data_IF_943621726058
#
_entry.id   IF_943621726058
#
_cell.length_a   1.000
_cell.length_b   1.000
_cell.length_c   1.000
_cell.angle_alpha   90.00
_cell.angle_beta   90.00
_cell.angle_gamma   90.00
#
_symmetry.space_group_name_H-M   'P 1'
#
loop_
_entity.id
_entity.type
_entity.pdbx_description
1 polymer ?
#
# COMPACT_ATOMS: atom_id res chain seq x y z
N UNK A 1 18.06 12.06 18.36
CA UNK A 1 16.20 12.16 18.11
C UNK A 1 16.16 13.42 17.97
N UNK A 2 16.89 14.13 16.40
CA UNK A 2 16.15 15.66 16.46
C UNK A 2 14.93 15.43 16.27
N UNK A 3 14.63 17.02 15.92
CA UNK A 3 13.10 17.91 16.18
C UNK A 3 12.64 17.37 14.59
N UNK A 4 11.94 16.29 14.33
CA UNK A 4 11.31 15.78 13.24
C UNK A 4 10.11 16.90 12.59
N UNK A 5 9.62 17.38 13.94
CA UNK A 5 8.73 18.46 14.10
C UNK A 5 9.02 19.73 13.13
N UNK A 6 10.13 20.15 13.71
CA UNK A 6 10.72 21.55 13.26
C UNK A 6 11.37 21.20 11.48
N UNK A 7 11.41 20.03 11.27
CA UNK A 7 11.94 19.38 9.82
C UNK A 7 10.88 19.45 9.27
N UNK A 8 9.84 18.79 9.27
CA UNK A 8 8.22 18.77 8.83
C UNK A 8 7.54 20.16 8.91
N UNK A 9 8.06 21.76 9.34
CA UNK A 9 7.81 22.55 9.01
C UNK A 9 8.21 23.11 7.02
N UNK A 10 9.06 21.98 6.51
CA UNK A 10 9.84 22.87 5.63
C UNK A 10 9.33 21.53 4.35
N UNK A 11 8.69 20.44 4.51
CA UNK A 11 8.38 19.33 3.98
C UNK A 11 7.30 19.81 3.03
N UNK A 12 7.34 19.80 1.68
CA UNK A 12 6.21 19.43 1.10
C UNK A 12 6.16 18.70 -0.67
N UNK A 13 5.20 18.24 -0.89
CA UNK A 13 5.06 17.10 -1.78
C UNK A 13 5.52 17.77 -3.00
N UNK A 14 5.62 17.17 -3.83
CA UNK A 14 5.69 18.06 -5.48
C UNK A 14 4.56 18.49 -6.17
N UNK A 15 3.96 18.83 -5.29
CA UNK A 15 2.57 19.52 -5.71
C UNK A 15 2.61 20.67 -5.47
N UNK A 16 3.79 21.23 -4.19
CA UNK A 16 3.36 22.40 -3.33
C UNK A 16 2.72 22.05 -2.35
N UNK A 17 1.87 21.18 -1.97
CA UNK A 17 1.09 20.56 -0.33
C UNK A 17 1.90 20.43 0.37
N UNK A 18 1.52 20.97 2.14
CA UNK A 18 2.38 20.65 2.75
C UNK A 18 1.75 19.07 3.03
N UNK A 19 2.59 18.13 3.63
CA UNK A 19 1.94 17.06 4.35
C UNK A 19 1.09 16.89 5.69
N UNK A 20 0.01 15.94 6.03
CA UNK A 20 -0.52 16.00 6.88
C UNK A 20 0.16 15.74 8.25
N UNK A 21 0.35 17.16 9.48
CA UNK A 21 1.02 17.09 10.60
C UNK A 21 0.61 15.64 11.29
N UNK A 22 -1.02 15.05 11.21
CA UNK A 22 -1.00 13.98 12.21
C UNK A 22 -0.32 12.66 11.55
N UNK A 23 0.15 12.68 10.00
CA UNK A 23 0.89 11.82 9.49
C UNK A 23 2.33 11.26 10.17
N UNK A 24 2.58 12.46 10.67
CA UNK A 24 4.05 12.29 11.43
C UNK A 24 4.21 12.41 12.84
N UNK A 25 3.14 12.68 13.28
CA UNK A 25 2.61 12.63 14.94
C UNK A 25 2.64 11.19 15.42
N UNK A 26 2.27 10.47 14.41
CA UNK A 26 2.16 9.01 14.90
C UNK A 26 4.03 7.95 14.43
N UNK A 27 4.60 7.90 15.78
CA UNK A 27 5.83 7.23 16.09
C UNK A 27 5.67 5.83 15.59
N UNK A 28 5.11 5.45 14.42
CA UNK A 28 5.05 4.21 13.93
C UNK A 28 6.56 4.32 12.39
N UNK A 29 7.39 3.60 12.63
CA UNK A 29 8.51 3.59 11.99
C UNK A 29 8.44 3.68 10.61
N UNK A 30 7.80 2.74 10.10
CA UNK A 30 7.38 2.20 8.52
C UNK A 30 6.21 3.29 8.02
N UNK A 31 5.41 3.64 8.72
CA UNK A 31 4.44 4.45 8.16
C UNK A 31 4.89 6.33 7.98
N UNK A 32 5.66 6.38 8.81
CA UNK A 32 7.19 7.37 8.62
C UNK A 32 7.95 7.11 7.67
N UNK A 33 8.35 6.30 6.89
CA UNK A 33 9.27 6.17 5.72
C UNK A 33 8.50 6.17 4.75
N UNK A 34 7.26 5.76 4.93
CA UNK A 34 6.27 5.96 3.47
C UNK A 34 5.96 6.91 3.31
N UNK A 35 5.83 7.95 4.43
CA UNK A 35 5.76 9.14 4.20
C UNK A 35 6.37 10.26 3.74
N UNK A 36 7.94 9.47 4.11
CA UNK A 36 8.86 10.75 3.60
C UNK A 36 9.09 10.56 2.29
N UNK A 37 9.07 8.80 1.75
CA UNK A 37 9.47 8.68 0.54
C UNK A 37 8.65 8.99 -0.98
N UNK A 38 7.35 9.14 -0.11
CA UNK A 38 6.17 9.64 -0.48
C UNK A 38 6.19 11.55 -1.38
N UNK A 39 6.90 12.17 -0.31
CA UNK A 39 7.35 13.49 -0.96
C UNK A 39 7.71 13.92 -2.23
N UNK A 40 8.71 13.07 -2.56
CA UNK A 40 8.74 12.87 -3.79
C UNK A 40 8.15 13.21 -5.18
N UNK A 41 7.08 12.86 -4.79
CA UNK A 41 5.47 12.52 -5.62
C UNK A 41 4.49 13.79 -5.14
N UNK A 42 2.82 13.52 -6.15
CA UNK A 42 1.85 14.75 -5.67
C UNK A 42 1.33 14.00 -4.44
N UNK A 43 0.68 14.91 -3.60
CA UNK A 43 0.22 14.49 -2.17
C UNK A 43 -1.01 13.53 -2.61
N UNK A 44 -1.54 12.93 -1.47
CA UNK A 44 -2.49 12.10 -1.23
C UNK A 44 -3.99 12.57 -2.33
N UNK A 45 -3.90 14.59 -2.18
CA UNK A 45 -5.44 14.63 -2.09
C UNK A 45 -5.24 14.97 -3.76
N UNK A 46 -4.33 15.50 -3.94
CA UNK A 46 -3.94 15.59 -5.73
C UNK A 46 -4.00 13.99 -6.51
N UNK A 47 -3.64 12.97 -5.95
CA UNK A 47 -3.90 11.74 -6.26
C UNK A 47 -5.55 11.54 -6.33
N UNK A 48 -6.49 11.67 -5.47
CA UNK A 48 -7.72 12.00 -5.30
C UNK A 48 -8.22 12.46 -6.12
N UNK A 49 -8.02 13.58 -6.24
CA UNK A 49 -8.27 14.63 -7.47
C UNK A 49 -8.43 13.81 -8.85
N UNK A 50 -7.14 13.02 -9.28
CA UNK A 50 -6.74 12.04 -10.15
C UNK A 50 -8.16 11.46 -10.58
N UNK A 51 -8.32 10.28 -9.95
CA UNK A 51 -8.45 9.44 -9.88
C UNK A 51 -10.38 9.85 -9.78
N UNK A 52 -10.80 10.75 -9.22
CA UNK A 52 -12.54 11.47 -9.22
C UNK A 52 -12.83 12.04 -10.78
N UNK A 53 -11.58 12.79 -11.45
CA UNK A 53 -11.84 13.29 -12.78
C UNK A 53 -12.00 11.91 -13.76
N UNK A 54 -11.78 10.75 -13.27
CA UNK A 54 -11.86 9.51 -14.25
C UNK A 54 -12.70 8.47 -13.93
N UNK A 55 -13.73 9.16 -12.47
CA UNK A 55 -14.54 8.01 -11.93
C UNK A 55 -13.94 6.60 -11.80
N UNK A 56 -12.71 6.64 -11.46
CA UNK A 56 -11.94 5.34 -10.75
C UNK A 56 -12.03 5.20 -9.04
N UNK A 57 -12.82 3.55 -9.08
CA UNK A 57 -12.31 3.68 -7.49
C UNK A 57 -11.46 2.90 -7.51
N UNK A 58 -10.29 3.14 -6.82
CA UNK A 58 -8.96 2.66 -6.46
C UNK A 58 -9.26 2.56 -4.91
N UNK A 59 -8.81 1.17 -4.61
CA UNK A 59 -9.05 0.34 -3.49
C UNK A 59 -7.89 -1.01 -3.34
N UNK A 60 -7.64 -1.13 -2.20
CA UNK A 60 -6.67 -1.88 -1.68
C UNK A 60 -7.41 -3.27 -0.87
N UNK A 61 -6.54 -4.14 -1.18
CA UNK A 61 -6.83 -5.92 -0.89
C UNK A 61 -5.46 -6.61 -0.19
N UNK A 62 -5.52 -6.85 1.46
CA UNK A 62 -4.70 -7.46 2.32
C UNK A 62 -4.68 -8.80 2.55
N UNK A 63 -4.00 -9.66 1.98
CA UNK A 63 -4.41 -11.20 2.33
C UNK A 63 -3.44 -11.85 2.98
N UNK A 64 -3.59 -12.99 2.91
CA UNK A 64 -2.80 -14.16 3.27
C UNK A 64 -2.67 -15.13 2.28
N UNK A 65 -1.57 -15.71 1.64
CA UNK A 65 -0.96 -16.79 0.77
C UNK A 65 0.09 -17.57 1.44
N UNK A 66 -0.86 -18.72 0.97
CA UNK A 66 0.30 -20.11 1.19
C UNK A 66 1.05 -19.86 0.17
N UNK A 67 2.67 -20.38 0.02
CA UNK A 67 3.45 -20.19 -1.30
C UNK A 67 3.84 -21.59 -1.15
N UNK A 68 4.29 -22.23 -0.21
CA UNK A 68 4.74 -23.61 -0.67
C UNK A 68 4.68 -23.99 1.26
N UNK A 69 5.39 -24.95 1.57
CA UNK A 69 5.15 -25.96 2.66
C UNK A 69 6.32 -25.06 4.04
N UNK A 70 7.15 -23.88 3.69
CA UNK A 70 8.30 -23.67 4.29
C UNK A 70 7.57 -21.79 4.41
N UNK A 71 6.88 -21.51 3.57
CA UNK A 71 6.76 -20.05 3.25
C UNK A 71 4.84 -19.69 2.76
N UNK A 72 4.87 -18.28 3.74
CA UNK A 72 3.50 -17.72 3.58
C UNK A 72 4.05 -16.63 3.25
N UNK A 73 2.99 -15.48 2.43
CA UNK A 73 3.12 -13.73 2.32
C UNK A 73 1.73 -13.08 2.90
N UNK A 74 2.11 -12.25 3.61
CA UNK A 74 0.89 -10.80 3.46
C UNK A 74 1.16 -10.57 2.18
N UNK A 75 0.09 -10.53 1.20
CA UNK A 75 -0.16 -9.92 0.12
C UNK A 75 -1.27 -8.71 -0.13
N UNK A 76 -0.26 -7.48 -0.49
CA UNK A 76 -0.82 -6.42 -0.56
C UNK A 76 -1.40 -5.97 -1.80
N UNK A 77 -2.51 -5.96 -2.58
CA UNK A 77 -2.91 -5.20 -3.69
C UNK A 77 -3.84 -4.33 -4.09
N UNK A 78 -3.40 -3.54 -5.02
CA UNK A 78 -3.99 -2.04 -5.39
C UNK A 78 -4.13 -2.06 -7.07
N UNK A 79 -5.91 -2.33 -6.99
CA UNK A 79 -6.44 -2.46 -8.06
C UNK A 79 -7.28 -0.56 -8.09
N UNK A 80 -7.16 -0.55 -10.09
CA UNK A 80 -7.81 0.80 -10.02
C UNK A 80 -6.84 1.82 -10.06
N UNK A 81 -5.20 1.38 -10.22
CA UNK A 81 -4.44 2.56 -10.17
C UNK A 81 -3.90 3.30 -10.98
N UNK A 82 -3.95 4.81 -11.19
CA UNK A 82 -3.79 5.59 -12.00
C UNK A 82 -2.48 6.56 -11.40
N UNK A 83 -1.76 7.28 -12.52
CA UNK A 83 -0.67 8.47 -11.97
C UNK A 83 -1.80 9.46 -11.26
N UNK A 84 -0.89 10.00 -10.29
CA UNK A 84 0.34 9.87 -9.73
C UNK A 84 0.67 8.59 -8.87
N UNK A 85 -0.48 8.04 -8.25
CA UNK A 85 0.00 6.91 -7.85
C UNK A 85 0.76 5.79 -7.40
N UNK A 86 0.64 5.37 -9.38
CA UNK A 86 1.21 4.20 -10.18
C UNK A 86 3.19 4.73 -9.50
N UNK A 87 3.03 5.64 -9.52
CA UNK A 87 4.80 5.58 -9.80
C UNK A 87 5.23 5.86 -8.21
N UNK A 88 4.59 6.51 -6.90
CA UNK A 88 4.64 6.32 -5.92
C UNK A 88 4.27 4.36 -5.24
N UNK A 89 3.85 3.47 -6.31
CA UNK A 89 3.30 2.37 -5.42
C UNK A 89 4.67 1.75 -6.21
N UNK A 90 5.55 2.01 -7.44
CA UNK A 90 6.73 1.33 -7.90
C UNK A 90 7.88 1.70 -6.77
N UNK A 91 7.93 3.70 -6.50
CA UNK A 91 9.36 3.46 -5.28
C UNK A 91 8.71 2.58 -4.14
N UNK A 92 7.79 2.42 -3.62
CA UNK A 92 7.50 1.78 -2.56
C UNK A 92 7.80 0.47 -2.74
N UNK A 93 8.03 -0.57 -3.42
CA UNK A 93 8.60 -1.90 -3.90
C UNK A 93 6.86 -2.52 -4.17
N UNK A 94 6.12 -2.24 -4.99
CA UNK A 94 4.86 -2.81 -5.31
C UNK A 94 5.28 -2.98 -6.82
N UNK A 95 4.59 -4.09 -7.17
CA UNK A 95 5.30 -4.58 -8.57
C UNK A 95 3.62 -4.39 -9.01
N UNK A 96 3.77 -3.92 -10.77
CA UNK A 96 2.69 -4.42 -11.46
C UNK A 96 2.65 -5.71 -12.05
N UNK A 97 1.68 -6.33 -11.88
CA UNK A 97 0.97 -8.14 -11.95
C UNK A 97 -0.61 -8.37 -12.32
N UNK A 98 -0.67 -9.51 -12.30
CA UNK A 98 -1.98 -9.92 -11.86
C UNK A 98 -2.59 -10.36 -10.59
N UNK A 99 -3.97 -10.24 -10.43
CA UNK A 99 -4.45 -9.98 -9.20
C UNK A 99 -4.23 -11.66 -8.86
N UNK A 100 -4.39 -12.13 -7.75
CA UNK A 100 -4.54 -13.34 -6.98
C UNK A 100 -5.73 -13.61 -6.68
N UNK A 101 -6.04 -14.92 -6.94
CA UNK A 101 -7.28 -15.45 -7.64
C UNK A 101 -7.67 -15.60 -6.23
N UNK A 102 -7.07 -16.80 -5.02
CA UNK A 102 -7.23 -17.22 -3.76
C UNK A 102 -6.13 -17.21 -3.42
N UNK A 103 -6.48 -18.37 -1.86
CA UNK A 103 -5.20 -17.81 -0.80
C UNK A 103 -3.81 -19.12 -1.23
N UNK A 104 -4.35 -20.10 -2.26
CA UNK A 104 -3.78 -20.83 -2.97
C UNK A 104 -2.83 -21.14 -4.35
N UNK A 105 -3.48 -20.06 -5.10
CA UNK A 105 -2.81 -19.66 -6.49
C UNK A 105 -1.68 -18.87 -6.72
N UNK A 106 -1.01 -19.49 -6.18
CA UNK A 106 0.45 -18.84 -6.09
C UNK A 106 0.91 -19.33 -7.58
N UNK A 107 -0.20 -18.63 -8.66
CA UNK A 107 0.52 -18.98 -9.89
C UNK A 107 0.78 -17.28 -10.29
N UNK A 108 2.54 -17.33 -11.33
CA UNK A 108 2.73 -16.56 -12.14
C UNK A 108 2.24 -16.43 -13.65
N UNK A 109 0.94 -17.03 -13.82
CA UNK A 109 0.68 -16.41 -15.09
C UNK A 109 -0.68 -18.28 -15.64
N UNK A 110 -1.43 -17.76 -15.43
CA UNK A 110 -2.71 -17.88 -16.61
C UNK A 110 -3.37 -16.56 -16.97
N UNK A 111 -3.54 -15.66 -18.00
CA UNK A 111 -4.39 -14.92 -18.25
C UNK A 111 -5.77 -15.04 -18.07
N UNK A 112 -6.32 -14.02 -16.87
CA UNK A 112 -7.88 -14.02 -16.67
C UNK A 112 -8.03 -12.63 -16.95
N UNK A 113 -7.94 -12.33 -18.22
CA UNK A 113 -8.87 -10.85 -18.92
C UNK A 113 -8.75 -9.86 -18.03
N UNK A 114 -7.97 -8.73 -18.50
CA UNK A 114 -7.76 -7.51 -18.45
C UNK A 114 -7.75 -6.42 -17.11
N UNK A 115 -7.59 -7.06 -15.92
CA UNK A 115 -7.63 -6.41 -14.70
C UNK A 115 -6.25 -6.90 -14.40
N UNK A 116 -5.26 -5.57 -13.82
CA UNK A 116 -3.87 -6.00 -13.36
C UNK A 116 -3.88 -5.06 -11.95
N UNK A 117 -3.12 -5.44 -11.02
CA UNK A 117 -2.58 -4.85 -9.92
C UNK A 117 -1.76 -4.34 -9.49
N UNK A 118 -1.42 -2.86 -8.49
CA UNK A 118 -0.25 -2.98 -7.71
C UNK A 118 0.38 -4.18 -6.93
N UNK A 119 1.11 -5.36 -6.77
CA UNK A 119 1.29 -5.81 -5.23
C UNK A 119 2.76 -5.62 -4.74
N UNK A 120 2.48 -5.99 -3.17
CA UNK A 120 3.65 -5.93 -2.39
C UNK A 120 3.29 -7.29 -1.61
N UNK A 121 4.15 -7.93 -1.45
CA UNK A 121 4.39 -8.93 -0.70
C UNK A 121 5.25 -8.73 0.43
N UNK A 122 5.02 -9.55 2.20
CA UNK A 122 5.79 -9.33 3.08
C UNK A 122 5.65 -11.24 3.41
N UNK A 123 7.19 -11.54 2.58
CA UNK A 123 7.13 -13.00 3.51
C UNK A 123 7.44 -13.47 4.53
N UNK A 124 6.96 -14.26 5.17
CA UNK A 124 7.62 -15.08 6.24
C UNK A 124 7.89 -16.70 6.23
N UNK A 125 8.39 -17.31 6.72
CA UNK A 125 8.62 -18.38 7.24
C UNK A 125 8.05 -19.38 7.86
N UNK A 126 7.14 -20.56 8.24
CA UNK A 126 6.33 -20.53 9.00
C UNK A 126 6.82 -21.22 10.73
N UNK A 127 7.81 -21.24 10.09
CA UNK A 127 9.38 -21.41 11.73
C UNK A 127 9.21 -19.66 12.29
N UNK A 128 8.92 -19.02 11.66
CA UNK A 128 8.59 -17.22 12.20
C UNK A 128 7.90 -17.50 13.78
N UNK A 129 8.41 -16.96 14.68
CA UNK A 129 7.82 -16.49 15.75
C UNK A 129 6.25 -15.86 15.94
N UNK A 130 5.69 -16.22 16.31
CA UNK A 130 3.99 -15.85 16.61
C UNK A 130 4.41 -14.42 16.76
N UNK A 131 5.19 -13.09 17.68
CA UNK A 131 5.52 -12.21 17.77
C UNK A 131 6.06 -11.41 16.13
N UNK A 132 6.93 -12.21 16.18
CA UNK A 132 7.70 -11.59 14.19
C UNK A 132 6.52 -11.64 13.47
N UNK A 133 5.49 -12.68 13.30
CA UNK A 133 4.16 -12.54 12.07
C UNK A 133 4.04 -11.46 12.99
N UNK A 134 3.43 -11.14 14.38
CA UNK A 134 2.77 -10.14 14.79
C UNK A 134 3.20 -8.63 14.41
N UNK A 135 4.64 -8.06 14.47
CA UNK A 135 5.32 -7.62 13.78
C UNK A 135 4.81 -7.10 12.62
N UNK A 136 4.89 -8.01 11.59
CA UNK A 136 4.31 -8.13 9.94
C UNK A 136 2.87 -7.57 9.72
N UNK A 137 1.94 -8.37 10.35
CA UNK A 137 0.75 -7.23 10.54
C UNK A 137 0.58 -6.15 11.36
N UNK A 138 1.63 -5.64 11.88
CA UNK A 138 1.34 -4.34 12.03
C UNK A 138 2.19 -3.34 11.19
N UNK A 139 3.28 -3.61 10.45
CA UNK A 139 3.72 -2.91 8.99
C UNK A 139 2.44 -3.01 7.54
N UNK A 140 1.69 -3.89 7.89
CA UNK A 140 0.99 -4.28 6.97
C UNK A 140 0.05 -3.51 7.51
N UNK A 141 -0.55 -3.19 8.70
CA UNK A 141 -1.86 -2.07 8.84
C UNK A 141 -1.32 -0.84 8.36
N UNK A 142 0.10 -0.78 9.03
CA UNK A 142 0.71 1.00 8.17
C UNK A 142 0.57 1.04 6.82
N UNK A 143 1.26 0.09 6.13
CA UNK A 143 0.88 0.39 4.51
C UNK A 143 -0.76 1.12 4.09
N UNK A 144 -1.52 -0.06 4.53
CA UNK A 144 -2.95 -0.02 4.60
C UNK A 144 -3.65 1.16 4.92
N UNK A 145 -3.21 1.97 5.96
CA UNK A 145 -3.45 3.40 6.86
C UNK A 145 -2.86 4.10 5.67
N UNK A 146 -1.58 3.97 5.18
CA UNK A 146 -1.14 4.95 4.51
C UNK A 146 -2.18 5.20 2.93
N UNK A 147 -1.69 3.94 2.55
CA UNK A 147 -2.60 3.63 0.86
C UNK A 147 -4.25 4.28 0.94
N UNK A 148 -4.59 4.32 2.46
CA UNK A 148 -5.80 4.88 2.37
C UNK A 148 -6.05 6.45 1.99
N UNK A 149 -4.49 7.01 2.58
CA UNK A 149 -5.22 8.28 2.41
C UNK A 149 -5.26 8.77 0.96
N UNK A 150 -4.33 7.88 -0.04
CA UNK A 150 -4.70 8.22 -1.86
C UNK A 150 -6.13 7.83 -2.28
N UNK A 151 -6.88 6.94 -1.29
CA UNK A 151 -7.96 6.66 -2.09
C UNK A 151 -9.37 7.43 -2.21
N UNK A 152 -10.20 7.66 -3.29
CA UNK A 152 -11.68 8.34 -3.36
C UNK A 152 -12.29 8.08 -2.30
N UNK A 153 -12.38 6.50 -1.62
CA UNK A 153 -13.34 6.58 -0.52
C UNK A 153 -11.95 6.51 0.96
N UNK A 154 -11.08 6.56 0.70
CA UNK A 154 -10.43 6.77 2.13
C UNK A 154 -10.36 5.42 2.75
N UNK A 155 -10.48 4.78 3.97
CA UNK A 155 -10.32 3.88 4.78
C UNK A 155 -11.77 2.76 4.54
N UNK A 156 -12.52 3.40 3.32
CA UNK A 156 -13.47 2.51 2.76
C UNK A 156 -13.42 1.67 1.71
N UNK A 157 -11.86 2.02 1.02
CA UNK A 157 -10.91 1.45 -0.02
C UNK A 157 -10.28 0.71 -0.14
N UNK A 158 -10.12 0.19 1.93
CA UNK A 158 -9.15 -1.08 2.28
C UNK A 158 -10.30 -2.15 3.28
N UNK A 159 -9.44 -3.41 2.12
CA UNK A 159 -10.01 -4.84 2.68
C UNK A 159 -8.87 -5.27 2.93
N UNK A 160 -9.42 -6.47 4.38
CA UNK A 160 -8.48 -6.72 5.00
C UNK A 160 -9.12 -8.71 4.73
N UNK A 161 -8.45 -9.68 4.47
CA UNK A 161 -9.00 -11.13 4.25
C UNK A 161 -10.14 -11.38 3.10
N UNK A 162 -10.42 -10.37 2.14
CA UNK A 162 -10.73 -10.29 0.98
C UNK A 162 -10.11 -10.42 -0.70
N UNK A 163 -10.64 -10.79 -1.64
CA UNK A 163 -9.53 -11.15 -2.66
C UNK A 163 -10.76 -9.85 -3.86
N UNK A 164 -10.01 -9.17 -4.16
CA UNK A 164 -10.41 -8.31 -5.60
C UNK A 164 -11.66 -8.69 -6.08
N UNK A 165 -12.80 -8.20 -6.26
CA UNK A 165 -13.89 -8.87 -7.13
C UNK A 165 -13.18 -8.59 -8.71
N UNK A 166 -13.66 -9.98 -9.37
CA UNK A 166 -13.72 -9.27 -11.24
C UNK A 166 -14.76 -9.10 -11.33
#
# INVERSE_FOLDING_TARGET
MGNLAAVAKHLVYQCGHPPNKADFALFEENLLELTLCSLEFNCPDCCRAAFSLIDLDCQAYANLHYIDQNFSAFTLEVANVVSPLSDILATNGYQFCWPSLDELSYDNGIEYGGVSVWRKEFWFDHQTSPENVLRLMNHLKQEMTWLANYFPRGKQGTHYGKFMPR
#
